data_IF_794142533182
#
_entry.id   IF_794142533182
#
_cell.length_a   1.000
_cell.length_b   1.000
_cell.length_c   1.000
_cell.angle_alpha   90.00
_cell.angle_beta   90.00
_cell.angle_gamma   90.00
#
_symmetry.space_group_name_H-M   'P 1'
#
loop_
_entity.id
_entity.type
_entity.pdbx_description
1 polymer ?
#
# COMPACT_ATOMS: atom_id res chain seq x y z
N UNK A 1 9.52 -56.88 31.88
CA UNK A 1 8.87 -55.21 32.05
C UNK A 1 9.10 -54.95 30.69
N UNK A 2 8.06 -54.55 30.20
CA UNK A 2 8.17 -53.06 28.88
C UNK A 2 7.84 -52.09 29.07
N UNK A 3 8.77 -50.81 28.75
CA UNK A 3 8.43 -49.35 28.98
C UNK A 3 8.09 -49.24 28.00
N UNK A 4 6.36 -48.40 28.03
CA UNK A 4 6.18 -48.05 26.49
C UNK A 4 6.05 -46.07 26.75
N UNK A 5 6.72 -45.80 26.19
CA UNK A 5 7.04 -44.39 26.26
C UNK A 5 5.94 -43.54 25.42
N UNK A 6 4.32 -43.64 26.13
CA UNK A 6 3.32 -42.40 25.00
C UNK A 6 4.38 -41.32 24.37
N UNK A 7 4.31 -41.32 22.97
CA UNK A 7 4.54 -40.52 22.03
C UNK A 7 3.70 -38.98 22.02
N UNK A 8 2.15 -39.61 22.53
CA UNK A 8 0.97 -38.78 22.14
C UNK A 8 0.95 -36.93 22.78
N UNK A 9 1.93 -36.79 24.01
CA UNK A 9 1.73 -35.59 24.75
C UNK A 9 2.54 -34.43 24.06
N UNK A 10 3.71 -34.77 23.95
CA UNK A 10 4.87 -33.88 23.26
C UNK A 10 4.56 -33.09 21.75
N UNK A 11 3.55 -33.44 20.98
CA UNK A 11 3.13 -32.89 19.41
C UNK A 11 1.87 -32.02 20.23
N UNK A 12 1.23 -32.55 21.16
CA UNK A 12 0.02 -31.16 21.62
C UNK A 12 0.53 -29.62 21.74
N UNK A 13 1.59 -29.84 22.51
CA UNK A 13 2.31 -28.58 23.22
C UNK A 13 2.94 -27.84 21.99
N UNK A 14 3.39 -28.57 21.05
CA UNK A 14 4.55 -27.27 19.97
C UNK A 14 3.19 -27.08 19.17
N UNK A 15 2.14 -27.16 18.88
CA UNK A 15 1.48 -26.77 18.36
C UNK A 15 0.31 -25.73 18.82
N UNK A 16 0.57 -24.84 19.94
CA UNK A 16 0.05 -24.09 20.88
C UNK A 16 0.95 -22.65 20.85
N UNK A 17 1.93 -23.47 20.25
CA UNK A 17 3.45 -22.08 20.76
C UNK A 17 3.51 -21.51 18.99
N UNK A 18 2.88 -22.01 18.29
CA UNK A 18 3.00 -21.83 16.92
C UNK A 18 1.50 -20.25 15.98
N UNK A 19 0.79 -20.27 17.57
CA UNK A 19 -0.11 -18.89 17.41
C UNK A 19 0.08 -17.67 18.18
N UNK A 20 1.04 -17.63 18.38
CA UNK A 20 2.00 -16.43 18.49
C UNK A 20 1.84 -15.68 17.44
N UNK A 21 0.93 -14.98 16.93
CA UNK A 21 1.41 -14.27 15.62
C UNK A 21 2.12 -13.00 15.78
N UNK A 22 2.99 -13.03 15.35
CA UNK A 22 3.98 -11.66 15.49
C UNK A 22 3.58 -10.62 15.19
N UNK A 23 3.29 -9.92 16.02
CA UNK A 23 2.27 -8.52 16.77
C UNK A 23 3.55 -7.64 16.12
N UNK A 24 3.79 -7.96 14.66
CA UNK A 24 4.12 -6.96 13.86
C UNK A 24 3.68 -5.62 14.06
N UNK A 25 3.90 -4.94 15.02
CA UNK A 25 4.03 -2.81 15.13
C UNK A 25 3.81 -3.18 13.06
N UNK A 26 3.08 -2.41 12.78
CA UNK A 26 2.94 -1.74 11.13
C UNK A 26 1.96 -0.89 10.93
N UNK A 27 2.85 0.03 10.21
CA UNK A 27 2.31 1.28 9.93
C UNK A 27 1.27 1.14 8.31
N UNK A 28 0.33 1.35 7.95
CA UNK A 28 -1.06 1.09 7.24
C UNK A 28 -1.35 2.33 6.84
N UNK A 29 -0.47 2.21 5.52
CA UNK A 29 -1.34 3.63 4.74
C UNK A 29 -3.47 3.19 4.33
N UNK A 30 -3.72 4.46 5.20
CA UNK A 30 -5.54 4.35 5.02
C UNK A 30 -6.24 4.90 4.09
N UNK A 31 -5.26 6.06 3.08
CA UNK A 31 -5.39 6.17 1.89
C UNK A 31 -5.49 8.09 2.41
N UNK A 32 -6.01 8.60 1.41
CA UNK A 32 -6.16 9.91 1.73
C UNK A 32 -5.68 11.01 2.64
N UNK A 33 -3.87 10.37 2.79
CA UNK A 33 -3.05 10.88 3.34
C UNK A 33 -3.46 10.90 4.88
N UNK A 34 -3.82 9.85 5.12
CA UNK A 34 -3.60 8.94 6.79
C UNK A 34 -2.87 7.86 7.13
N UNK A 35 -2.18 7.22 7.63
CA UNK A 35 -1.60 6.61 8.06
C UNK A 35 -1.63 5.87 9.48
N UNK A 36 -2.19 4.44 9.59
CA UNK A 36 -2.43 4.20 10.78
C UNK A 36 -1.15 3.44 11.82
N UNK A 37 -0.69 3.76 13.05
CA UNK A 37 -0.21 2.52 13.75
C UNK A 37 -0.85 2.05 13.85
N UNK A 38 -0.83 0.80 14.26
CA UNK A 38 -1.13 -0.72 14.91
C UNK A 38 -1.21 -0.96 16.07
N UNK A 39 0.32 -0.19 16.54
CA UNK A 39 1.09 -0.60 17.66
C UNK A 39 0.60 -0.04 18.75
N UNK A 40 0.07 1.05 18.42
CA UNK A 40 -0.28 2.47 19.20
C UNK A 40 -1.82 3.04 18.90
N UNK A 41 -2.32 2.31 17.98
CA UNK A 41 -3.44 2.45 17.89
C UNK A 41 -4.08 4.08 17.64
N UNK A 42 -3.33 4.47 16.83
CA UNK A 42 -2.62 6.20 16.67
C UNK A 42 -2.81 6.46 14.57
N UNK A 43 -3.09 7.35 14.32
CA UNK A 43 -3.73 7.82 12.76
C UNK A 43 -2.45 8.68 13.27
N UNK A 44 -2.02 9.03 11.62
CA UNK A 44 -0.82 10.21 11.74
C UNK A 44 -1.57 10.85 10.53
N UNK A 45 -1.35 11.98 9.83
CA UNK A 45 -1.11 12.61 9.06
C UNK A 45 0.20 12.02 8.12
N UNK A 46 -0.50 11.81 7.03
CA UNK A 46 1.09 11.49 6.02
C UNK A 46 2.05 12.36 5.89
N UNK A 47 1.47 13.56 5.48
CA UNK A 47 2.44 14.53 5.32
C UNK A 47 2.49 15.28 6.69
N UNK A 48 4.32 15.17 7.16
CA UNK A 48 4.75 15.22 8.22
C UNK A 48 4.67 17.24 8.37
N UNK A 49 4.77 17.43 7.53
CA UNK A 49 4.11 19.38 7.37
C UNK A 49 3.31 19.87 6.31
N UNK A 50 2.23 18.84 7.36
CA UNK A 50 0.92 19.55 6.18
C UNK A 50 1.00 20.98 7.00
N UNK A 51 1.15 21.66 7.83
CA UNK A 51 1.23 23.16 7.91
C UNK A 51 2.12 23.86 7.01
N UNK A 52 3.14 23.28 6.32
CA UNK A 52 3.67 23.94 5.05
C UNK A 52 2.58 23.57 3.68
N UNK A 53 1.85 22.84 3.16
CA UNK A 53 1.12 22.52 2.48
C UNK A 53 0.10 22.83 2.58
N UNK A 54 -1.01 22.67 3.57
CA UNK A 54 -2.17 23.75 4.14
C UNK A 54 -2.18 24.74 3.57
N UNK A 55 -0.93 25.71 3.46
CA UNK A 55 -0.69 26.99 3.35
C UNK A 55 -0.87 27.79 5.25
N UNK A 56 -0.67 26.75 5.97
CA UNK A 56 -0.97 27.52 7.53
C UNK A 56 0.13 28.61 7.70
N UNK A 57 1.48 27.85 7.05
CA UNK A 57 2.14 28.76 7.43
C UNK A 57 3.38 28.56 6.45
N UNK A 58 4.02 29.25 5.70
CA UNK A 58 4.88 29.27 4.52
C UNK A 58 6.14 28.45 4.77
N UNK A 59 6.83 28.00 5.97
CA UNK A 59 7.78 27.04 6.16
C UNK A 59 6.87 26.03 6.76
N UNK A 60 5.88 26.19 7.14
CA UNK A 60 5.40 25.15 8.58
C UNK A 60 5.93 24.89 9.65
N UNK A 61 6.94 25.93 9.86
CA UNK A 61 6.91 25.95 11.45
C UNK A 61 6.49 27.04 11.89
N UNK A 62 6.18 27.14 13.33
CA UNK A 62 5.19 27.74 14.25
C UNK A 62 5.82 27.59 15.77
N UNK A 63 4.79 28.59 16.03
CA UNK A 63 5.29 28.53 17.74
C UNK A 63 4.45 27.10 18.48
N UNK A 64 4.41 27.03 19.35
CA UNK A 64 3.76 26.30 20.21
C UNK A 64 2.62 26.21 20.10
N UNK A 65 2.09 27.47 20.55
CA UNK A 65 0.74 28.21 20.61
C UNK A 65 0.02 28.31 19.32
N UNK A 66 0.34 28.19 18.70
CA UNK A 66 -0.22 28.37 16.94
C UNK A 66 0.14 26.73 16.47
N UNK A 67 1.14 26.03 16.68
CA UNK A 67 0.73 24.45 16.98
C UNK A 67 0.09 23.71 17.11
N UNK A 68 -0.43 23.79 18.75
CA UNK A 68 -2.14 23.79 19.43
C UNK A 68 -3.32 24.31 18.61
N UNK A 69 -2.87 25.58 18.23
CA UNK A 69 -3.78 26.34 17.78
C UNK A 69 -4.78 25.53 16.22
N UNK A 70 -3.38 24.98 15.29
CA UNK A 70 -3.28 24.38 14.13
C UNK A 70 -4.43 22.96 14.42
N UNK A 71 -3.47 22.02 15.69
CA UNK A 71 -4.16 20.65 15.56
C UNK A 71 -5.90 21.25 16.07
N UNK A 72 -5.75 21.70 17.22
CA UNK A 72 -7.38 22.08 17.32
C UNK A 72 -8.19 22.75 16.78
N UNK A 73 -8.08 23.09 15.49
CA UNK A 73 -8.77 23.21 14.33
C UNK A 73 -8.80 23.07 12.90
N UNK A 74 -7.91 22.06 13.10
CA UNK A 74 -7.59 21.04 11.87
C UNK A 74 -8.72 20.41 11.52
N UNK A 75 -9.89 20.59 10.11
CA UNK A 75 -10.38 19.48 10.14
C UNK A 75 -9.67 18.95 8.95
N UNK A 76 -9.64 17.30 9.13
CA UNK A 76 -8.91 16.50 7.75
C UNK A 76 -9.85 15.36 7.54
N UNK A 77 -10.13 15.24 6.62
CA UNK A 77 -10.99 13.89 5.87
C UNK A 77 -12.20 13.99 6.61
N UNK A 78 -12.79 14.54 7.39
CA UNK A 78 -13.95 14.24 7.63
C UNK A 78 -13.48 14.23 9.66
N UNK A 79 -13.04 14.78 9.93
CA UNK A 79 -12.20 14.66 11.29
C UNK A 79 -11.58 16.03 11.73
N UNK A 80 -11.80 16.03 13.18
CA UNK A 80 -12.22 17.47 13.81
C UNK A 80 -10.90 17.44 15.15
N UNK A 81 -10.70 16.10 15.53
CA UNK A 81 -10.12 15.64 17.10
C UNK A 81 -8.66 15.77 16.61
N UNK A 82 -8.45 16.32 15.86
CA UNK A 82 -6.54 16.40 15.60
C UNK A 82 -5.87 16.72 16.99
N UNK A 83 -4.47 16.21 17.24
CA UNK A 83 -3.71 16.70 18.76
C UNK A 83 -2.57 16.66 18.10
N UNK A 84 -1.52 17.45 18.70
CA UNK A 84 -0.38 17.17 18.92
C UNK A 84 0.37 15.86 19.51
N UNK A 85 1.19 14.88 19.18
CA UNK A 85 1.45 14.29 19.96
C UNK A 85 1.97 14.18 21.14
N UNK A 86 1.83 13.44 22.12
CA UNK A 86 2.12 13.63 23.79
C UNK A 86 2.49 12.75 24.24
N UNK A 87 3.17 12.52 26.08
CA UNK A 87 3.20 11.08 26.12
C UNK A 87 2.00 10.95 26.71
N UNK A 88 2.00 9.18 26.57
CA UNK A 88 1.12 8.63 27.51
C UNK A 88 0.67 8.90 28.58
N UNK A 89 -0.24 8.69 29.43
CA UNK A 89 -0.79 9.00 30.74
C UNK A 89 -0.20 8.04 31.43
N UNK A 90 0.45 6.54 31.38
CA UNK A 90 0.87 6.22 32.26
C UNK A 90 2.60 5.22 31.42
N UNK A 91 3.25 6.11 30.83
CA UNK A 91 4.19 5.82 30.50
C UNK A 91 5.03 6.76 30.71
N UNK A 92 6.81 6.58 30.46
CA UNK A 92 7.73 7.41 29.96
C UNK A 92 7.69 7.50 28.60
N UNK A 93 6.83 6.57 27.43
CA UNK A 93 6.98 6.74 26.39
C UNK A 93 6.06 7.44 25.55
N UNK A 94 7.03 8.19 24.58
CA UNK A 94 6.55 9.34 23.77
C UNK A 94 5.74 9.03 22.54
N UNK A 95 4.46 9.26 22.15
CA UNK A 95 4.09 8.45 20.80
C UNK A 95 4.62 8.79 19.63
N UNK A 96 5.47 9.51 19.65
CA UNK A 96 6.63 9.85 18.76
C UNK A 96 7.36 8.64 18.51
N UNK A 97 7.79 7.92 19.54
CA UNK A 97 8.79 7.15 19.51
C UNK A 97 8.79 5.77 18.68
N UNK A 98 7.73 5.59 18.53
CA UNK A 98 7.22 4.53 17.55
C UNK A 98 7.49 4.85 16.31
N UNK A 99 7.04 5.95 15.98
CA UNK A 99 7.36 6.68 14.60
C UNK A 99 8.74 5.91 14.19
N UNK A 100 9.88 6.73 15.43
CA UNK A 100 10.86 6.48 15.39
C UNK A 100 11.48 4.89 15.31
N UNK A 101 11.12 4.23 15.72
CA UNK A 101 11.52 2.68 15.74
C UNK A 101 11.13 1.48 14.61
N UNK A 102 9.65 2.10 14.73
CA UNK A 102 9.18 1.09 13.12
C UNK A 102 9.16 1.92 12.08
N UNK A 103 9.72 3.25 11.69
CA UNK A 103 9.44 3.95 10.42
C UNK A 103 10.83 5.13 10.15
N UNK A 104 11.58 5.10 11.02
CA UNK A 104 12.37 6.49 10.85
C UNK A 104 14.26 6.07 11.39
N UNK A 105 14.35 5.33 11.82
CA UNK A 105 15.83 5.01 12.02
C UNK A 105 15.84 3.55 11.62
N UNK A 106 16.68 3.05 11.23
CA UNK A 106 17.25 1.75 10.81
C UNK A 106 18.91 1.99 10.97
N UNK A 107 18.78 1.96 12.77
CA UNK A 107 20.58 1.71 13.06
C UNK A 107 21.27 0.34 12.80
N UNK A 108 21.32 0.26 11.16
CA UNK A 108 22.13 -1.13 11.09
C UNK A 108 23.35 -0.99 11.13
N UNK A 109 23.55 -0.70 12.33
CA UNK A 109 25.50 -0.45 12.65
C UNK A 109 26.13 0.25 12.72
N UNK A 110 25.63 1.46 13.29
CA UNK A 110 26.53 2.34 14.49
C UNK A 110 27.40 3.44 13.32
N UNK A 111 27.08 3.34 12.27
CA UNK A 111 28.15 4.62 11.28
C UNK A 111 27.62 5.64 10.38
N UNK A 112 27.49 6.70 10.73
CA UNK A 112 26.48 8.54 9.98
C UNK A 112 25.30 8.27 10.05
N UNK A 113 24.80 9.54 10.22
CA UNK A 113 23.19 9.57 9.92
C UNK A 113 22.64 9.25 8.83
N UNK A 114 22.02 7.84 8.61
CA UNK A 114 21.58 7.37 7.72
C UNK A 114 20.36 7.80 6.96
N UNK A 115 20.38 8.57 6.15
CA UNK A 115 18.96 9.18 5.76
C UNK A 115 17.52 8.26 6.33
N UNK A 116 16.55 9.27 6.95
CA UNK A 116 15.33 8.67 7.21
C UNK A 116 14.62 7.97 6.00
N UNK A 117 14.26 6.53 6.44
CA UNK A 117 13.56 5.92 5.53
C UNK A 117 12.12 5.85 5.79
N UNK A 118 11.41 6.98 5.05
CA UNK A 118 10.12 7.53 5.85
C UNK A 118 9.17 6.93 5.78
N UNK A 119 9.24 5.59 5.32
CA UNK A 119 8.05 4.65 5.25
C UNK A 119 7.15 5.22 4.45
N UNK A 120 5.93 5.19 5.11
CA UNK A 120 4.51 5.64 3.93
C UNK A 120 4.59 7.64 4.62
N UNK A 121 5.26 7.81 5.12
CA UNK A 121 5.40 9.11 5.41
C UNK A 121 5.87 10.33 4.31
N UNK A 122 5.66 11.66 4.07
CA UNK A 122 5.98 12.47 3.22
C UNK A 122 6.35 13.54 3.50
N UNK A 123 7.32 14.76 2.84
CA UNK A 123 7.68 16.12 3.63
C UNK A 123 7.92 15.94 5.05
N UNK A 124 8.74 14.81 5.20
CA UNK A 124 9.77 14.86 6.82
C UNK A 124 10.98 15.35 6.33
N UNK A 125 11.35 16.64 7.07
CA UNK A 125 12.22 17.57 7.59
C UNK A 125 13.16 16.95 8.82
N UNK A 126 14.47 16.65 7.96
CA UNK A 126 15.55 15.55 9.22
C UNK A 126 15.69 16.77 9.81
N UNK A 127 16.11 17.74 9.40
CA UNK A 127 17.04 19.23 10.39
C UNK A 127 16.10 20.06 11.08
N UNK A 128 14.87 19.90 11.16
CA UNK A 128 13.99 20.32 12.24
C UNK A 128 13.13 19.44 13.03
N UNK A 129 12.76 20.52 14.19
CA UNK A 129 12.03 19.78 15.02
C UNK A 129 10.58 19.50 15.01
N UNK A 130 9.82 18.62 15.35
CA UNK A 130 8.65 18.71 15.47
C UNK A 130 7.48 18.40 16.87
N UNK A 131 6.84 19.51 17.12
CA UNK A 131 6.12 19.60 18.29
C UNK A 131 5.65 18.25 19.12
N UNK A 132 6.10 17.78 20.19
CA UNK A 132 4.84 16.93 21.04
C UNK A 132 5.01 17.69 22.50
N UNK A 133 3.85 17.12 23.32
CA UNK A 133 3.34 17.55 24.39
C UNK A 133 4.03 16.77 25.65
N UNK A 134 4.57 17.36 25.97
CA UNK A 134 5.02 16.60 27.72
C UNK A 134 4.00 16.27 28.80
N UNK A 135 4.04 15.32 29.33
CA UNK A 135 3.49 15.36 30.42
C UNK A 135 4.48 15.77 31.50
N UNK A 136 4.23 17.22 32.28
CA UNK A 136 5.15 17.30 33.39
C UNK A 136 4.09 17.74 34.47
N UNK A 137 3.83 17.40 35.17
CA UNK A 137 2.92 17.80 36.20
C UNK A 137 3.38 18.64 37.56
N UNK A 138 4.74 18.97 36.77
CA UNK A 138 5.96 19.53 37.82
C UNK A 138 6.82 20.04 37.25
N UNK A 139 6.35 20.07 35.90
CA UNK A 139 7.65 21.35 34.45
C UNK A 139 6.61 21.71 33.85
N UNK A 140 7.15 22.80 33.64
CA UNK A 140 6.69 23.46 32.63
C UNK A 140 6.33 23.93 31.33
N UNK A 141 7.53 22.26 31.67
CA UNK A 141 8.55 22.08 29.65
C UNK A 141 7.71 21.95 28.76
N UNK A 142 8.26 22.54 27.78
CA UNK A 142 7.78 22.24 26.26
C UNK A 142 8.60 21.29 25.41
N UNK A 143 8.39 20.16 24.68
CA UNK A 143 9.20 19.53 23.96
C UNK A 143 9.24 19.52 22.56
N UNK A 144 10.06 18.83 21.35
CA UNK A 144 10.42 19.18 20.83
C UNK A 144 11.52 17.63 20.13
N UNK A 145 11.47 17.01 19.25
CA UNK A 145 11.77 16.22 18.52
C UNK A 145 12.68 16.35 17.48
N UNK A 146 13.98 16.03 17.17
CA UNK A 146 14.97 16.95 16.06
C UNK A 146 15.18 15.01 15.88
N UNK A 147 15.10 14.83 14.23
CA UNK A 147 15.82 13.38 13.63
C UNK A 147 17.51 13.75 13.41
N UNK A 148 17.80 14.45 13.23
CA UNK A 148 19.54 14.86 12.72
C UNK A 148 19.94 14.41 13.54
N UNK A 149 19.78 13.78 15.09
CA UNK A 149 20.76 12.73 16.72
C UNK A 149 20.16 12.24 16.51
N UNK A 150 19.00 11.14 16.42
CA UNK A 150 18.34 9.71 17.40
C UNK A 150 18.43 10.33 18.39
N UNK A 151 18.17 11.69 19.02
CA UNK A 151 18.42 11.82 20.26
C UNK A 151 16.84 13.07 20.40
N UNK A 152 16.01 12.36 21.71
CA UNK A 152 14.87 13.11 22.57
C UNK A 152 15.68 14.33 23.32
N UNK A 153 15.56 15.49 22.48
CA UNK A 153 16.08 16.79 23.59
C UNK A 153 15.12 17.09 24.52
N UNK A 154 15.22 16.97 26.07
CA UNK A 154 14.46 17.94 27.14
C UNK A 154 14.99 19.44 26.51
N UNK A 155 14.03 20.25 26.89
CA UNK A 155 14.76 21.84 27.09
C UNK A 155 13.45 22.44 28.52
N UNK A 156 14.36 23.25 29.33
CA UNK A 156 13.42 24.04 30.39
C UNK A 156 12.42 24.91 30.02
N UNK A 157 11.17 25.17 30.50
CA UNK A 157 11.02 26.23 29.96
C UNK A 157 11.26 27.58 30.18
N UNK A 158 11.08 28.68 29.67
CA UNK A 158 10.76 29.74 29.69
C UNK A 158 10.06 30.32 28.72
N UNK A 159 8.60 30.88 29.88
CA UNK A 159 7.41 31.49 29.26
C UNK A 159 8.06 32.84 28.30
N UNK A 160 8.06 32.60 27.15
CA UNK A 160 8.54 33.55 26.28
C UNK A 160 8.94 33.36 24.84
N UNK A 161 7.94 34.38 24.00
CA UNK A 161 8.10 34.01 22.05
C UNK A 161 9.38 34.07 21.63
N UNK A 162 10.22 32.93 22.43
CA UNK A 162 11.81 33.19 21.87
C UNK A 162 12.40 31.69 21.78
N UNK A 163 12.07 30.44 21.69
CA UNK A 163 12.73 29.46 21.35
C UNK A 163 12.03 28.70 19.75
N UNK A 164 12.54 28.41 19.03
CA UNK A 164 12.74 28.36 17.72
C UNK A 164 11.04 27.62 17.30
N UNK A 165 10.68 28.47 15.71
CA UNK A 165 9.40 27.38 15.11
C UNK A 165 9.61 25.66 14.83
N UNK A 166 9.11 24.87 15.22
CA UNK A 166 8.67 23.87 14.86
C UNK A 166 7.25 23.85 13.94
N UNK A 167 7.46 21.94 13.34
CA UNK A 167 6.88 21.84 12.65
C UNK A 167 5.66 20.46 13.46
N UNK A 168 3.84 21.10 13.72
CA UNK A 168 3.29 20.72 14.44
C UNK A 168 3.21 19.20 12.98
N UNK A 169 3.29 18.17 13.79
CA UNK A 169 2.66 16.99 13.32
C UNK A 169 1.50 16.64 13.98
N UNK A 170 0.25 16.75 13.65
CA UNK A 170 -0.73 15.84 13.70
C UNK A 170 -1.12 14.52 13.92
N UNK A 171 -1.96 13.98 14.77
CA UNK A 171 -2.26 12.81 14.91
C UNK A 171 -4.02 12.81 15.93
N UNK A 172 -4.27 11.58 15.75
CA UNK A 172 -5.09 11.09 16.57
C UNK A 172 -5.37 9.73 16.72
N UNK A 173 -6.56 9.42 18.07
CA UNK A 173 -6.45 8.42 18.72
C UNK A 173 -7.51 7.57 17.72
N UNK A 174 -7.10 6.16 17.62
CA UNK A 174 -7.80 5.03 16.89
C UNK A 174 -7.37 4.57 15.46
N UNK A 175 -7.83 3.49 15.19
CA UNK A 175 -7.59 3.58 13.32
C UNK A 175 -9.51 3.87 13.08
N UNK A 176 -8.85 4.94 11.72
CA UNK A 176 -10.31 6.37 10.91
C UNK A 176 -10.70 4.90 10.46
N UNK A 177 -10.58 3.49 10.23
CA UNK A 177 -11.22 2.68 8.82
C UNK A 177 -10.90 3.27 7.84
N UNK A 178 -11.02 2.54 6.97
CA UNK A 178 -11.18 3.17 5.60
C UNK A 178 -12.90 4.55 5.47
N UNK A 179 -12.53 5.31 5.18
CA UNK A 179 -13.43 6.62 4.87
C UNK A 179 -14.56 6.11 3.94
N UNK A 180 -15.79 5.74 4.06
CA UNK A 180 -17.02 5.31 3.14
C UNK A 180 -16.83 6.11 1.53
N UNK A 181 -16.27 7.69 1.17
CA UNK A 181 -15.85 7.76 0.36
C UNK A 181 -14.62 7.74 -0.77
N UNK A 182 -14.17 6.33 0.46
CA UNK A 182 -12.74 6.06 -0.12
C UNK A 182 -12.50 4.14 0.47
N UNK A 183 -13.79 4.21 0.17
CA UNK A 183 -13.51 2.45 -0.54
C UNK A 183 -12.09 2.47 -1.10
N UNK A 184 -11.22 1.84 -0.49
CA UNK A 184 -10.43 1.29 -2.03
C UNK A 184 -10.45 1.33 -2.83
N UNK A 185 -10.05 2.34 -4.00
CA UNK A 185 -10.57 2.48 -5.22
C UNK A 185 -9.59 1.02 -5.87
N UNK A 186 -10.03 -0.52 -5.14
CA UNK A 186 -9.58 -1.42 -5.42
C UNK A 186 -10.26 -1.66 -7.13
N UNK A 187 -9.22 -2.82 -7.82
CA UNK A 187 -9.43 -2.71 -8.98
C UNK A 187 -11.69 -3.40 -8.69
N UNK A 188 -11.64 -2.38 -9.72
CA UNK A 188 -13.31 -2.99 -9.57
C UNK A 188 -13.77 -3.51 -11.17
N UNK A 189 -14.84 -4.06 -11.24
CA UNK A 189 -15.00 -5.20 -12.12
C UNK A 189 -14.53 -6.34 -13.10
N UNK A 190 -13.00 -6.80 -12.37
CA UNK A 190 -11.63 -7.18 -13.40
C UNK A 190 -12.23 -8.55 -13.67
N UNK A 191 -13.54 -8.79 -13.45
CA UNK A 191 -14.18 -10.12 -14.26
C UNK A 191 -14.71 -9.75 -15.32
N UNK A 192 -15.27 -8.52 -15.61
CA UNK A 192 -16.42 -7.84 -16.37
C UNK A 192 -17.33 -8.40 -16.67
N UNK A 193 -18.28 -8.67 -15.24
CA UNK A 193 -19.70 -8.37 -15.09
C UNK A 193 -20.11 -7.58 -16.05
N UNK A 194 -19.32 -6.34 -15.79
CA UNK A 194 -19.89 -5.01 -16.09
C UNK A 194 -18.78 -4.31 -16.99
N UNK A 195 -18.88 -3.19 -17.40
CA UNK A 195 -17.96 -2.29 -17.64
C UNK A 195 -17.78 -0.78 -16.71
N UNK A 196 -18.63 -0.64 -15.30
CA UNK A 196 -18.48 0.41 -14.64
C UNK A 196 -17.47 -0.10 -13.66
N UNK A 197 -16.61 1.23 -14.25
CA UNK A 197 -15.45 1.50 -13.45
C UNK A 197 -14.37 1.67 -14.22
N UNK A 198 -14.41 1.17 -15.78
CA UNK A 198 -13.65 1.21 -16.52
C UNK A 198 -13.90 2.44 -17.62
N UNK A 199 -12.65 2.69 -18.32
CA UNK A 199 -12.73 3.87 -19.10
C UNK A 199 -11.84 3.33 -20.51
N UNK A 200 -12.49 4.20 -21.49
CA UNK A 200 -12.21 3.73 -23.11
C UNK A 200 -11.72 4.93 -23.83
N UNK A 201 -10.53 4.91 -24.11
CA UNK A 201 -9.94 6.32 -24.62
C UNK A 201 -8.65 5.71 -25.78
N UNK A 202 -8.76 6.12 -26.72
CA UNK A 202 -8.15 6.06 -27.89
C UNK A 202 -8.48 5.92 -29.24
N UNK A 203 -8.56 5.61 -30.51
CA UNK A 203 -8.97 5.61 -31.45
C UNK A 203 -10.34 4.15 -31.83
N UNK A 204 -10.21 3.22 -31.35
CA UNK A 204 -10.74 2.17 -31.14
C UNK A 204 -11.60 2.28 -30.41
N UNK A 205 -12.22 0.64 -29.78
CA UNK A 205 -13.41 0.62 -29.31
C UNK A 205 -13.37 -0.55 -27.96
N UNK A 206 -14.22 -0.88 -27.30
CA UNK A 206 -14.00 -2.02 -26.60
C UNK A 206 -15.56 -2.26 -26.00
N UNK A 207 -15.98 -3.67 -26.30
CA UNK A 207 -17.21 -4.36 -26.09
C UNK A 207 -17.03 -5.36 -24.91
N UNK A 208 -18.27 -5.25 -23.72
CA UNK A 208 -18.30 -6.36 -23.31
C UNK A 208 -18.79 -7.64 -24.40
N UNK A 209 -18.08 -9.10 -24.32
CA UNK A 209 -18.58 -10.00 -25.62
C UNK A 209 -18.85 -11.51 -24.19
N UNK A 210 -19.08 -12.14 -24.81
CA UNK A 210 -19.13 -13.75 -24.27
C UNK A 210 -17.80 -14.30 -25.66
N UNK A 211 -17.02 -15.06 -24.80
CA UNK A 211 -15.97 -15.49 -25.66
C UNK A 211 -14.83 -16.82 -24.24
N UNK A 212 -14.85 -17.26 -25.32
CA UNK A 212 -14.50 -18.94 -24.60
C UNK A 212 -15.41 -19.02 -23.40
N UNK A 213 -16.83 -19.02 -23.76
CA UNK A 213 -17.57 -19.10 -22.26
C UNK A 213 -17.29 -18.01 -21.09
N UNK A 214 -16.91 -17.03 -21.02
CA UNK A 214 -16.71 -16.32 -20.31
C UNK A 214 -17.33 -14.59 -20.61
N UNK A 215 -17.32 -13.92 -19.59
CA UNK A 215 -17.77 -12.51 -20.22
C UNK A 215 -16.69 -11.83 -20.30
N UNK A 216 -15.92 -11.23 -21.13
CA UNK A 216 -14.61 -10.57 -21.38
C UNK A 216 -14.70 -8.83 -22.51
N UNK A 217 -13.71 -8.41 -21.89
CA UNK A 217 -13.69 -7.08 -22.86
C UNK A 217 -12.89 -7.12 -24.35
N UNK A 218 -13.56 -7.32 -25.42
CA UNK A 218 -13.05 -7.12 -26.27
C UNK A 218 -12.64 -5.93 -26.54
N UNK A 219 -11.35 -5.75 -27.16
CA UNK A 219 -10.95 -4.45 -27.49
C UNK A 219 -10.59 -4.43 -29.10
N UNK A 220 -11.25 -3.66 -29.37
CA UNK A 220 -10.86 -3.50 -31.43
C UNK A 220 -10.32 -2.10 -31.85
N UNK A 221 -8.70 -2.35 -32.87
CA UNK A 221 -8.56 -1.17 -32.81
C UNK A 221 -9.10 -0.48 -34.43
N UNK A 222 -9.44 0.76 -33.85
CA UNK A 222 -9.50 1.66 -35.15
C UNK A 222 -8.08 2.62 -35.76
N UNK A 223 -7.72 2.76 -34.71
CA UNK A 223 -6.55 3.39 -34.03
C UNK A 223 -5.75 2.46 -32.67
N UNK A 224 -4.75 2.62 -32.15
CA UNK A 224 -4.72 2.41 -30.41
C UNK A 224 -5.71 2.67 -30.00
N UNK A 225 -6.42 1.58 -28.84
CA UNK A 225 -7.19 1.61 -28.04
C UNK A 225 -6.56 1.69 -26.65
N UNK A 226 -6.88 1.77 -25.50
CA UNK A 226 -6.44 2.04 -24.19
C UNK A 226 -8.11 1.83 -23.39
N UNK A 227 -7.44 0.79 -22.32
CA UNK A 227 -8.81 0.28 -21.45
C UNK A 227 -7.96 0.42 -20.02
N UNK A 228 -8.57 1.47 -19.46
CA UNK A 228 -8.67 2.22 -17.98
C UNK A 228 -8.89 2.15 -16.82
N UNK A 229 -8.88 2.21 -15.66
CA UNK A 229 -9.60 2.28 -14.40
C UNK A 229 -8.31 3.60 -13.50
N UNK A 230 -8.31 4.17 -12.69
CA UNK A 230 -7.95 4.45 -11.54
C UNK A 230 -8.38 4.00 -10.69
N UNK A 231 -7.36 3.38 -9.63
CA UNK A 231 -7.01 2.35 -8.87
C UNK A 231 -6.09 2.76 -7.52
N UNK A 232 -6.56 2.39 -6.20
CA UNK A 232 -5.19 2.45 -5.46
C UNK A 232 -4.33 1.19 -5.50
N UNK A 233 -2.94 0.81 -5.47
CA UNK A 233 -1.84 -0.76 -5.09
C UNK A 233 -1.71 -0.90 -3.75
N UNK A 234 -1.66 -2.06 -3.67
CA UNK A 234 -1.40 -2.63 -2.51
C UNK A 234 -0.19 -2.29 -1.86
N UNK A 235 -0.28 -2.02 -0.92
CA UNK A 235 1.32 -1.25 -0.07
C UNK A 235 2.36 -2.47 -0.12
N UNK A 236 2.08 -3.55 0.02
CA UNK A 236 3.16 -4.46 -0.13
C UNK A 236 3.47 -4.92 -1.64
N UNK A 237 4.37 -6.25 -2.09
CA UNK A 237 4.37 -6.65 -2.96
C UNK A 237 3.34 -7.70 -3.56
N UNK A 238 2.66 -7.57 -4.82
CA UNK A 238 1.86 -8.29 -5.28
C UNK A 238 1.64 -8.49 -6.78
N UNK A 239 1.11 -9.50 -6.88
CA UNK A 239 1.18 -10.46 -8.73
C UNK A 239 -0.16 -9.60 -8.98
N UNK A 240 0.13 -8.90 -10.34
CA UNK A 240 -0.45 -8.22 -11.08
C UNK A 240 -1.03 -9.64 -11.88
N UNK A 241 -2.51 -10.25 -11.62
CA UNK A 241 -3.20 -11.42 -12.53
C UNK A 241 -3.98 -11.13 -13.39
N UNK A 242 -3.96 -11.29 -14.82
CA UNK A 242 -4.84 -11.18 -15.68
C UNK A 242 -4.90 -12.51 -17.12
N UNK A 243 -6.23 -12.32 -17.39
CA UNK A 243 -6.35 -13.35 -18.62
C UNK A 243 -6.35 -12.79 -20.00
N UNK A 244 -5.88 -12.92 -21.18
CA UNK A 244 -5.61 -12.47 -22.45
C UNK A 244 -5.60 -13.38 -23.64
N UNK A 245 -6.67 -13.04 -24.50
CA UNK A 245 -6.34 -13.61 -26.14
C UNK A 245 -6.37 -13.04 -26.87
N UNK A 246 -5.24 -13.36 -27.96
CA UNK A 246 -4.47 -12.50 -28.98
C UNK A 246 -5.05 -13.23 -30.51
N UNK A 247 -5.44 -14.02 -30.30
CA UNK A 247 -5.37 -15.08 -31.08
C UNK A 247 -5.95 -14.82 -32.60
N UNK A 248 -6.90 -13.74 -32.73
CA UNK A 248 -8.08 -13.62 -33.73
C UNK A 248 -6.94 -12.75 -34.82
N UNK A 249 -6.12 -11.73 -34.44
CA UNK A 249 -5.11 -11.15 -35.23
C UNK A 249 -3.92 -11.36 -35.21
N UNK A 250 -2.59 -11.24 -36.20
CA UNK A 250 -1.57 -11.70 -35.84
C UNK A 250 -0.75 -9.86 -35.78
N UNK A 251 0.25 -10.01 -35.44
CA UNK A 251 1.07 -8.48 -35.07
C UNK A 251 1.22 -7.07 -33.87
N UNK A 252 0.03 -7.74 -33.09
CA UNK A 252 -0.36 -6.70 -32.31
C UNK A 252 0.46 -6.94 -30.82
N UNK A 253 0.64 -5.73 -30.70
CA UNK A 253 1.26 -5.87 -29.55
C UNK A 253 0.30 -5.39 -28.11
N UNK A 254 0.07 -5.84 -26.93
CA UNK A 254 -0.43 -5.81 -26.24
C UNK A 254 0.54 -4.49 -24.92
N UNK A 255 0.41 -3.52 -24.13
CA UNK A 255 1.01 -3.16 -23.50
C UNK A 255 0.59 -2.80 -22.20
N UNK A 256 1.09 -2.90 -20.79
CA UNK A 256 0.32 -2.93 -19.42
C UNK A 256 1.17 -2.07 -19.04
N UNK A 257 0.07 -1.07 -18.37
CA UNK A 257 1.28 0.28 -17.47
C UNK A 257 0.25 0.05 -16.08
N UNK A 258 1.12 0.56 -15.64
CA UNK A 258 0.53 0.56 -14.10
C UNK A 258 1.44 2.23 -13.15
N UNK A 259 0.50 2.78 -12.61
CA UNK A 259 0.91 4.11 -12.96
C UNK A 259 2.03 5.26 -13.96
N UNK A 260 1.72 5.15 -15.29
CA UNK A 260 2.37 5.38 -16.10
C UNK A 260 4.08 4.18 -16.59
N UNK A 261 4.31 3.21 -15.46
CA UNK A 261 5.31 2.70 -15.78
C UNK A 261 5.05 1.19 -16.79
N UNK A 262 5.60 1.03 -17.56
CA UNK A 262 5.43 -0.35 -18.09
C UNK A 262 5.78 -1.38 -17.55
N UNK A 263 4.81 -2.34 -17.16
CA UNK A 263 5.09 -3.21 -16.11
C UNK A 263 4.87 -4.93 -16.71
N UNK A 264 4.41 -5.02 -18.44
CA UNK A 264 4.27 -6.27 -19.08
C UNK A 264 3.87 -5.72 -20.33
N UNK A 265 4.26 -6.64 -21.63
CA UNK A 265 4.85 -6.69 -22.84
C UNK A 265 4.55 -7.80 -23.52
N UNK A 266 2.71 -8.23 -24.12
CA UNK A 266 2.51 -9.15 -24.79
C UNK A 266 2.57 -8.99 -25.87
N UNK A 267 3.39 -10.14 -26.55
CA UNK A 267 3.55 -10.09 -28.16
C UNK A 267 2.32 -11.01 -28.54
N UNK A 268 1.54 -11.11 -29.77
CA UNK A 268 0.84 -12.51 -29.96
C UNK A 268 1.85 -13.48 -30.07
N UNK A 269 1.07 -14.41 -29.19
CA UNK A 269 1.35 -15.85 -29.01
C UNK A 269 0.49 -16.42 -28.95
N UNK A 270 0.43 -17.84 -30.08
CA UNK A 270 -0.41 -18.20 -30.87
C UNK A 270 -1.68 -19.05 -29.57
N UNK A 271 -2.82 -19.31 -30.37
CA UNK A 271 -4.41 -20.50 -29.60
C UNK A 271 -4.82 -20.24 -28.29
N UNK A 272 -5.34 -18.65 -28.16
CA UNK A 272 -6.44 -18.74 -26.97
C UNK A 272 -6.08 -17.96 -25.91
N UNK A 273 -7.17 -18.22 -25.19
CA UNK A 273 -6.55 -17.69 -23.80
C UNK A 273 -5.64 -17.56 -22.27
N UNK A 274 -4.74 -16.93 -22.29
CA UNK A 274 -3.13 -17.12 -21.70
C UNK A 274 -3.69 -16.92 -20.10
N UNK A 275 -3.01 -17.18 -19.34
CA UNK A 275 -3.14 -16.10 -17.82
C UNK A 275 -1.77 -15.68 -17.86
N UNK A 276 -1.87 -14.30 -17.24
CA UNK A 276 -0.63 -13.52 -17.09
C UNK A 276 -0.21 -13.46 -15.64
N UNK A 277 0.64 -13.44 -15.45
CA UNK A 277 0.99 -13.33 -13.89
C UNK A 277 2.37 -12.38 -13.92
N UNK A 278 1.95 -11.05 -12.63
CA UNK A 278 3.27 -10.08 -13.16
C UNK A 278 3.62 -9.73 -11.56
N UNK A 279 4.85 -10.18 -11.15
CA UNK A 279 5.51 -9.73 -9.29
C UNK A 279 5.72 -8.32 -9.80
N UNK A 280 4.90 -7.09 -8.91
CA UNK A 280 4.94 -5.86 -8.75
C UNK A 280 5.94 -6.04 -7.56
N UNK A 281 7.28 -5.29 -7.52
CA UNK A 281 7.68 -5.27 -6.21
C UNK A 281 8.68 -3.83 -6.03
N UNK A 282 8.36 -3.43 -7.30
CA UNK A 282 9.22 -1.62 -7.32
C UNK A 282 8.21 -0.81 -6.27
N UNK A 283 8.95 -0.63 -5.43
CA UNK A 283 8.13 0.18 -4.02
C UNK A 283 7.88 2.10 -4.68
N UNK A 284 8.03 2.20 -6.03
CA UNK A 284 7.25 3.55 -6.61
C UNK A 284 6.20 2.86 -7.19
N UNK A 285 5.34 1.85 -6.86
CA UNK A 285 4.18 1.41 -7.65
C UNK A 285 3.68 0.51 -6.47
N UNK A 286 3.63 0.35 -5.02
CA UNK A 286 3.36 -0.08 -4.23
C UNK A 286 2.57 1.60 -3.32
N UNK A 287 1.45 1.15 -2.88
CA UNK A 287 0.63 1.94 -1.87
C UNK A 287 0.56 3.00 -2.40
N UNK A 288 0.20 3.16 -4.02
CA UNK A 288 -0.01 4.28 -4.90
C UNK A 288 -1.60 4.62 -4.82
N UNK A 289 -2.23 5.89 -4.51
CA UNK A 289 -3.43 6.37 -4.63
C UNK A 289 -3.94 6.82 -6.27
N UNK A 290 -4.72 6.35 -6.65
CA UNK A 290 -5.71 7.24 -7.67
C UNK A 290 -4.48 6.70 -9.30
N UNK A 291 -3.92 5.78 -9.37
CA UNK A 291 -3.00 5.31 -9.86
C UNK A 291 -3.73 4.66 -11.34
N UNK A 292 -3.46 4.68 -12.66
CA UNK A 292 -3.77 3.83 -13.88
C UNK A 292 -3.12 2.53 -13.57
N UNK A 293 -4.09 1.75 -13.53
CA UNK A 293 -3.97 0.70 -14.38
C UNK A 293 -4.57 0.94 -15.96
N UNK A 294 -3.93 0.88 -17.07
CA UNK A 294 -3.86 0.68 -18.42
C UNK A 294 -3.50 -0.19 -19.45
N UNK A 295 -4.39 -1.35 -20.09
CA UNK A 295 -3.80 -1.87 -21.08
C UNK A 295 -3.88 -0.92 -22.37
N UNK A 296 -3.15 -1.29 -23.14
CA UNK A 296 -3.14 -0.57 -24.38
C UNK A 296 -3.26 -1.56 -25.57
N UNK A 297 -3.75 -1.83 -26.36
CA UNK A 297 -3.77 -2.71 -27.60
C UNK A 297 -3.26 -1.52 -28.53
N UNK A 298 -1.68 -1.58 -29.01
CA UNK A 298 -1.34 -0.79 -29.97
C UNK A 298 -1.17 -1.65 -31.67
N UNK A 299 -1.52 -0.61 -32.18
CA UNK A 299 -1.23 -1.33 -33.45
C UNK A 299 -1.71 0.46 -34.65
N UNK A 300 -0.95 0.24 -35.82
CA UNK A 300 -1.35 1.62 -36.77
C UNK A 300 -2.27 0.88 -37.51
N UNK A 301 -2.69 -0.35 -37.64
CA UNK A 301 -3.53 -1.14 -38.30
C UNK A 301 -4.85 -1.39 -37.99
N UNK A 302 -6.22 -1.06 -38.76
CA UNK A 302 -7.31 -1.13 -37.62
C UNK A 302 -7.77 -2.56 -37.93
N UNK A 303 -8.62 -3.09 -37.38
CA UNK A 303 -9.14 -4.21 -36.98
C UNK A 303 -8.57 -5.03 -36.11
N UNK A 304 -7.58 -4.99 -35.22
CA UNK A 304 -6.79 -5.91 -34.46
C UNK A 304 -7.69 -5.93 -33.43
N UNK A 305 -7.85 -7.27 -32.43
CA UNK A 305 -8.63 -7.51 -32.19
C UNK A 305 -7.75 -8.46 -30.45
N UNK A 306 -8.02 -7.89 -29.18
CA UNK A 306 -7.64 -8.49 -28.27
C UNK A 306 -9.06 -8.71 -26.74
N UNK A 307 -8.68 -9.94 -26.38
CA UNK A 307 -9.60 -9.97 -25.38
C UNK A 307 -9.14 -10.27 -23.87
N UNK A 308 -9.65 -9.24 -22.67
CA UNK A 308 -9.24 -9.72 -21.86
C UNK A 308 -10.23 -9.36 -20.76
N UNK A 309 -9.85 -10.83 -19.50
CA UNK A 309 -10.73 -11.21 -18.55
C UNK A 309 -9.79 -11.30 -17.13
N UNK A 310 -10.29 -11.09 -16.40
CA UNK A 310 -10.11 -12.02 -15.08
C UNK A 310 -8.67 -11.15 -14.34
N UNK A 311 -8.96 -9.99 -14.30
CA UNK A 311 -7.96 -8.96 -14.12
C UNK A 311 -7.85 -9.28 -12.59
N UNK A 312 -6.85 -8.77 -11.82
CA UNK A 312 -6.62 -9.04 -10.47
C UNK A 312 -5.39 -8.74 -9.56
N UNK A 313 -5.61 -7.99 -8.23
CA UNK A 313 -4.24 -7.87 -7.72
C UNK A 313 -4.42 -9.02 -6.75
N UNK A 314 -3.13 -9.67 -6.58
CA UNK A 314 -3.36 -11.12 -5.78
C UNK A 314 -1.77 -10.51 -4.74
N UNK A 315 -2.37 -10.33 -3.54
CA UNK A 315 -1.48 -9.86 -2.20
C UNK A 315 -0.21 -10.86 -1.97
N UNK A 316 0.84 -10.72 -2.08
CA UNK A 316 2.09 -11.92 -1.88
C UNK A 316 2.17 -12.13 -0.34
N UNK A 317 1.78 -12.85 0.33
CA UNK A 317 2.46 -13.49 1.48
C UNK A 317 3.53 -12.84 1.74
N UNK A 318 3.67 -11.62 3.34
CA UNK A 318 5.50 -11.39 3.30
C UNK A 318 6.06 -11.97 3.57
N UNK A 319 6.08 -14.05 3.69
CA UNK A 319 6.80 -15.18 4.21
C UNK A 319 7.11 -15.84 3.24
N UNK A 320 7.77 -15.20 1.78
CA UNK A 320 8.16 -16.47 1.12
C UNK A 320 9.45 -15.41 0.18
N UNK A 321 10.20 -14.98 0.56
CA UNK A 321 11.81 -14.20 0.11
C UNK A 321 12.18 -15.48 0.78
N UNK A 322 12.10 -16.18 1.58
CA UNK A 322 13.21 -17.11 2.55
C UNK A 322 12.42 -18.84 1.88
N UNK A 323 12.35 -19.19 1.15
CA UNK A 323 12.42 -20.61 0.51
C UNK A 323 12.11 -20.53 -0.83
N UNK A 324 13.30 -20.99 -1.32
CA UNK A 324 12.42 -21.51 -3.39
C UNK A 324 12.09 -22.87 -3.21
N UNK A 325 11.83 -22.65 -4.28
CA UNK A 325 10.91 -24.21 -4.88
C UNK A 325 9.62 -24.79 -4.64
N UNK A 326 8.92 -24.43 -5.68
CA UNK A 326 7.83 -25.97 -5.56
C UNK A 326 6.23 -25.13 -5.06
N UNK A 327 5.61 -24.78 -6.02
CA UNK A 327 4.11 -24.79 -6.34
C UNK A 327 3.95 -25.52 -6.97
N UNK A 328 2.81 -26.30 -7.46
CA UNK A 328 2.64 -28.06 -7.85
C UNK A 328 1.43 -27.01 -8.53
N UNK A 329 1.66 -27.37 -10.17
CA UNK A 329 0.86 -27.34 -11.64
C UNK A 329 -0.02 -27.55 -11.32
N UNK A 330 -1.30 -26.95 -11.05
CA UNK A 330 -2.56 -27.58 -11.45
C UNK A 330 -2.64 -28.36 -12.58
N UNK A 331 -2.53 -29.62 -12.56
CA UNK A 331 -2.76 -30.60 -13.86
C UNK A 331 -4.26 -31.11 -14.19
N UNK A 332 -5.20 -29.90 -15.19
CA UNK A 332 -6.07 -30.37 -15.84
C UNK A 332 -6.45 -32.21 -15.88
N UNK A 333 -7.12 -33.17 -15.80
CA UNK A 333 -7.46 -34.12 -16.11
C UNK A 333 -7.64 -34.51 -17.68
N UNK A 334 -6.95 -34.85 -18.32
CA UNK A 334 -7.50 -35.52 -19.71
C UNK A 334 -8.73 -36.95 -19.12
N UNK A 335 -9.39 -36.49 -20.14
CA UNK A 335 -10.61 -37.17 -20.03
C UNK A 335 -9.96 -38.77 -20.64
N UNK A 336 -11.23 -39.75 -19.44
CA UNK A 336 -10.49 -41.00 -19.89
C UNK A 336 -11.32 -41.34 -21.26
N UNK A 337 -11.06 -41.75 -22.65
CA UNK A 337 -11.29 -42.59 -23.38
C UNK A 337 -11.25 -43.92 -23.12
N UNK A 338 -12.52 -44.87 -23.27
CA UNK A 338 -12.44 -45.34 -23.18
C UNK A 338 -12.45 -46.14 -24.63
N UNK A 339 -11.46 -47.27 -24.57
CA UNK A 339 -11.42 -47.91 -26.40
C UNK A 339 -12.50 -49.11 -25.78
N UNK A 340 -13.22 -49.60 -27.46
CA UNK A 340 -13.54 -50.82 -27.66
C UNK A 340 -12.96 -52.42 -27.38
N UNK A 341 -13.78 -53.07 -26.55
CA UNK A 341 -13.49 -54.55 -26.57
C UNK A 341 -13.48 -55.60 -27.84
N UNK A 342 -12.09 -55.47 -28.38
CA UNK A 342 -12.37 -56.49 -29.71
C UNK A 342 -12.33 -57.94 -29.17
N UNK A 343 -12.88 -58.76 -29.81
CA UNK A 343 -13.20 -60.65 -29.64
C UNK A 343 -12.42 -60.42 -31.29
#
# INVERSE_FOLDING_TARGET
>A
MRFSINFGCAMGVLIYAMLEGSAGASLLNRGNGMIYDSSRNITWLQDANYAKTSGYDPDGKVTLARARSFANNLVYQGYDDWLLPGVWPYSYEVEMETLLEVSLLNPANGTTPQVPKPGPFINITPTVGYWHIGRDIWSTQNWYFIYNHSTQQTNNYYSGESFGDYIPWPMRYGDVGMLPSDYNKSLYGGNFSSFQGWTVSGGGSAQLVNHAGSSMVKLTTGSSVHLHQLLDTPAAPFTLAYELDMSETWGQTMMVYLGGTLVDIVYNTTQGLVQRNILIENPNLLGLSETQLKFTLDDSAAGKVAYIDNIAFIPEPMSMVLMGLLTPIILRRPGIRSLPLSR
#
